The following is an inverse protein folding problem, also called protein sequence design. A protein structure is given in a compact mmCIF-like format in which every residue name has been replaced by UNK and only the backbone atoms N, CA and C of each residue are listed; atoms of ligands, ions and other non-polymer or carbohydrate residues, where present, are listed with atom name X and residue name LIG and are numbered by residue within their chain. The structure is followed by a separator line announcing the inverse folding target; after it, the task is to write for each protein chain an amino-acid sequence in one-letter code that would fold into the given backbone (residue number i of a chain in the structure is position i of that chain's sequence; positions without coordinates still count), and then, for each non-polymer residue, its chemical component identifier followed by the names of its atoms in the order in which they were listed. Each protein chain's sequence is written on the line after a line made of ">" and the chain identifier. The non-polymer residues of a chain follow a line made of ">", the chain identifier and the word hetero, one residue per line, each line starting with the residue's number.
data_IF_469439510698
#
_entry.id   IF_469439510698
#
_cell.length_a   1.000
_cell.length_b   1.000
_cell.length_c   1.000
_cell.angle_alpha   90.00
_cell.angle_beta   90.00
_cell.angle_gamma   90.00
#
_symmetry.space_group_name_H-M   'P 1'
#
loop_
_entity.id
_entity.type
_entity.pdbx_description
1 polymer ?
#
# COMPACT_ATOMS: atom_id res chain seq x y z
N UNK A 1 -19.08 -53.53 19.97
CA UNK A 1 -19.98 -52.56 19.66
C UNK A 1 -19.57 -51.46 20.30
N UNK A 2 -19.27 -51.10 21.31
CA UNK A 2 -18.87 -50.15 22.22
C UNK A 2 -17.80 -49.74 22.09
N UNK A 3 -16.74 -49.98 21.77
CA UNK A 3 -15.19 -49.79 21.21
C UNK A 3 -15.07 -49.39 19.94
N UNK A 4 -16.01 -49.53 18.95
CA UNK A 4 -16.36 -49.24 17.32
C UNK A 4 -16.35 -47.73 17.56
N UNK A 5 -17.48 -47.07 18.31
CA UNK A 5 -18.06 -45.88 18.44
C UNK A 5 -17.14 -45.04 19.00
N UNK A 6 -16.50 -45.10 19.66
CA UNK A 6 -14.98 -44.14 20.51
C UNK A 6 -14.07 -43.64 19.82
N UNK A 7 -13.23 -44.80 19.09
CA UNK A 7 -12.58 -44.46 18.01
C UNK A 7 -12.77 -43.21 16.79
N UNK A 8 -14.00 -43.45 16.12
CA UNK A 8 -14.64 -42.66 15.36
C UNK A 8 -15.00 -41.82 15.71
N UNK A 9 -15.47 -41.36 16.95
CA UNK A 9 -15.62 -39.54 17.51
C UNK A 9 -14.26 -39.02 17.80
N UNK A 10 -13.05 -39.79 17.95
CA UNK A 10 -11.89 -39.25 18.32
C UNK A 10 -10.85 -38.43 16.93
N UNK A 11 -11.41 -39.67 15.90
CA UNK A 11 -10.89 -39.29 14.75
C UNK A 11 -11.91 -37.91 14.27
N UNK A 12 -12.67 -37.50 14.38
CA UNK A 12 -13.83 -36.50 13.78
C UNK A 12 -13.30 -35.24 14.97
N UNK A 13 -12.92 -35.41 15.69
CA UNK A 13 -12.28 -34.02 16.27
C UNK A 13 -10.87 -33.85 16.38
N UNK A 14 -9.63 -34.71 15.57
CA UNK A 14 -9.20 -34.33 15.31
C UNK A 14 -8.71 -33.59 13.63
N UNK A 15 -9.73 -33.81 13.05
CA UNK A 15 -9.54 -33.54 11.52
C UNK A 15 -10.51 -31.94 11.83
N UNK A 16 -11.41 -31.05 12.94
CA UNK A 16 -12.02 -30.23 13.19
C UNK A 16 -10.69 -29.12 13.64
N UNK A 17 -9.75 -29.31 13.85
CA UNK A 17 -8.70 -28.61 14.56
C UNK A 17 -7.81 -27.98 13.55
N UNK A 18 -7.67 -28.58 12.45
CA UNK A 18 -6.87 -28.27 11.50
C UNK A 18 -7.17 -27.26 10.36
N UNK A 19 -8.53 -27.02 10.49
CA UNK A 19 -8.97 -25.59 9.79
C UNK A 19 -8.86 -24.40 10.13
N UNK A 20 -8.20 -24.17 11.12
CA UNK A 20 -8.06 -22.75 11.57
C UNK A 20 -6.56 -22.19 11.17
N UNK A 21 -6.43 -22.52 9.30
CA UNK A 21 -5.75 -21.33 8.64
C UNK A 21 -6.02 -20.21 8.80
N UNK A 22 -5.53 -19.07 9.85
CA UNK A 22 -5.96 -18.26 9.97
C UNK A 22 -5.65 -16.88 8.50
N UNK A 23 -6.21 -16.80 8.26
CA UNK A 23 -6.06 -15.45 7.04
C UNK A 23 -5.30 -14.52 7.98
N UNK A 24 -3.68 -14.68 6.91
CA UNK A 24 -3.17 -13.21 7.79
C UNK A 24 -3.36 -12.52 6.87
N UNK A 25 -4.07 -11.62 7.47
CA UNK A 25 -3.99 -10.60 6.81
C UNK A 25 -2.74 -9.45 6.38
N UNK A 26 -2.25 -9.29 5.43
CA UNK A 26 -1.29 -8.52 4.81
C UNK A 26 -1.13 -7.39 5.84
N UNK A 27 -0.18 -7.22 6.07
CA UNK A 27 0.18 -5.36 7.03
C UNK A 27 1.67 -5.22 6.41
N UNK A 28 1.50 -3.68 6.55
CA UNK A 28 3.05 -3.58 6.31
C UNK A 28 3.98 -3.83 7.35
N UNK A 29 5.07 -4.42 7.22
CA UNK A 29 6.19 -4.39 8.21
C UNK A 29 6.69 -3.00 8.89
N UNK A 30 6.55 -2.80 10.18
CA UNK A 30 6.92 -1.66 10.68
C UNK A 30 8.48 -1.64 10.46
N UNK A 31 9.03 -0.27 9.72
CA UNK A 31 10.10 0.58 9.22
C UNK A 31 10.37 1.57 9.76
N UNK A 32 11.10 2.38 10.66
CA UNK A 32 11.60 3.42 11.01
C UNK A 32 12.51 4.34 9.77
N UNK A 33 13.22 3.68 8.64
CA UNK A 33 14.05 4.23 7.60
C UNK A 33 12.71 4.88 6.68
N UNK A 34 11.52 4.39 6.41
CA UNK A 34 10.51 4.76 5.46
C UNK A 34 10.16 5.78 5.85
N UNK A 35 9.50 6.47 4.61
CA UNK A 35 8.28 7.59 5.36
C UNK A 35 6.73 7.15 5.50
N UNK A 36 6.68 7.10 6.96
CA UNK A 36 5.20 6.54 7.52
C UNK A 36 4.09 7.42 6.81
N UNK A 37 2.88 6.23 6.54
CA UNK A 37 1.47 6.74 5.92
C UNK A 37 1.22 7.54 7.30
N UNK A 38 1.18 7.75 8.18
CA UNK A 38 0.49 8.05 9.14
C UNK A 38 1.18 9.37 9.28
N UNK A 39 2.46 10.47 8.54
CA UNK A 39 2.67 11.02 7.97
C UNK A 39 2.04 11.86 7.27
N UNK A 40 2.30 10.42 6.03
CA UNK A 40 1.09 11.30 4.90
C UNK A 40 0.20 11.44 4.69
N UNK A 41 -0.66 11.28 6.18
CA UNK A 41 -2.34 10.66 6.13
C UNK A 41 -2.28 12.44 6.80
N UNK A 42 -2.02 13.32 7.12
CA UNK A 42 -1.47 14.67 7.45
C UNK A 42 -1.65 15.38 6.39
N UNK A 43 -3.23 15.63 6.05
CA UNK A 43 -3.62 16.56 4.86
C UNK A 43 -4.76 16.38 5.29
N UNK A 44 -5.52 17.79 5.23
CA UNK A 44 -6.70 18.82 5.27
C UNK A 44 -7.05 19.25 3.68
N UNK A 45 -8.60 18.56 3.33
CA UNK A 45 -8.95 19.03 2.13
C UNK A 45 -9.89 20.56 2.84
N UNK A 46 -8.98 22.11 2.13
CA UNK A 46 -9.69 23.28 2.54
C UNK A 46 -10.44 23.81 0.90
N UNK A 47 -11.30 24.04 0.86
CA UNK A 47 -12.15 24.70 -0.13
C UNK A 47 -11.84 26.03 -0.83
N UNK A 48 -10.95 26.20 -1.44
CA UNK A 48 -10.36 27.51 -2.02
C UNK A 48 -11.58 27.97 -3.46
N UNK A 49 -11.96 28.59 -3.29
CA UNK A 49 -13.44 29.22 -4.53
C UNK A 49 -14.57 27.92 -4.48
N UNK A 50 -14.11 27.43 -5.60
CA UNK A 50 -15.46 25.77 -5.55
C UNK A 50 -14.16 24.72 -6.32
N UNK A 51 -13.52 24.78 -5.09
CA UNK A 51 -12.88 23.31 -5.99
C UNK A 51 -11.77 23.45 -4.63
N UNK A 52 -11.77 21.59 -3.73
CA UNK A 52 -11.30 21.54 -2.89
C UNK A 52 -9.35 21.18 -3.03
N UNK A 53 -8.65 21.53 -2.35
CA UNK A 53 -7.44 21.26 -2.48
C UNK A 53 -6.76 20.91 -1.13
N UNK A 54 -6.10 19.80 -1.20
CA UNK A 54 -4.69 19.40 -0.16
C UNK A 54 -3.86 20.76 0.61
N UNK A 55 -4.13 20.51 2.20
CA UNK A 55 -3.35 21.79 2.49
C UNK A 55 -2.92 21.04 3.67
N UNK A 56 -1.31 20.48 3.30
CA UNK A 56 -0.20 19.41 3.74
C UNK A 56 0.36 20.29 5.43
N UNK A 57 0.60 19.19 6.26
CA UNK A 57 1.21 19.59 7.19
C UNK A 57 2.64 20.23 7.00
N UNK A 58 3.60 20.45 7.70
CA UNK A 58 4.58 21.32 7.93
C UNK A 58 5.84 20.29 7.83
N UNK A 59 5.56 18.99 8.26
CA UNK A 59 5.68 17.41 8.47
C UNK A 59 6.16 17.05 7.25
N UNK A 60 4.68 16.76 6.20
CA UNK A 60 4.51 17.02 5.13
C UNK A 60 4.79 17.45 3.55
N UNK A 61 4.76 18.56 3.82
CA UNK A 61 5.83 19.98 2.91
C UNK A 61 7.12 19.75 2.79
N UNK A 62 7.48 19.60 4.25
CA UNK A 62 9.38 19.36 4.08
C UNK A 62 9.89 17.91 3.42
N UNK A 63 8.46 17.18 3.02
CA UNK A 63 9.09 15.89 2.07
C UNK A 63 9.42 16.48 0.35
N UNK A 64 8.93 17.65 0.32
CA UNK A 64 9.15 17.88 -1.01
C UNK A 64 9.92 18.01 -1.51
N UNK A 65 10.21 17.51 -3.08
CA UNK A 65 11.70 17.29 -3.58
C UNK A 65 12.43 16.64 -2.75
N UNK A 66 12.16 16.02 -1.86
CA UNK A 66 13.61 15.20 -0.96
C UNK A 66 13.60 14.04 -1.49
N UNK A 67 14.57 13.39 -1.35
CA UNK A 67 14.84 11.78 -1.85
C UNK A 67 14.56 11.22 -0.39
N UNK A 68 13.58 9.97 -0.30
CA UNK A 68 13.04 9.40 0.11
C UNK A 68 12.52 7.72 0.27
N UNK A 69 12.26 6.96 1.23
CA UNK A 69 11.90 5.87 1.09
C UNK A 69 10.31 5.50 1.47
N UNK A 70 9.57 4.76 0.65
CA UNK A 70 8.38 4.86 0.87
C UNK A 70 8.54 3.27 0.50
N UNK A 71 7.11 2.51 1.65
CA UNK A 71 7.21 1.28 1.49
C UNK A 71 5.21 0.83 1.11
N UNK A 72 5.00 0.33 0.32
CA UNK A 72 3.62 -0.12 -0.05
C UNK A 72 3.17 -1.38 -0.79
N UNK A 73 2.35 -1.34 -0.93
CA UNK A 73 1.53 -2.65 -2.10
C UNK A 73 1.34 -2.08 -3.48
N UNK A 74 2.08 -2.52 -4.39
CA UNK A 74 1.94 -2.04 -5.80
C UNK A 74 0.52 -2.33 -6.47
N UNK A 75 0.14 -1.64 -7.48
CA UNK A 75 -1.20 -1.54 -7.85
C UNK A 75 -0.63 -1.18 -9.05
N UNK A 76 -0.84 -1.72 -9.93
CA UNK A 76 -0.45 -1.48 -11.39
C UNK A 76 -1.41 -0.91 -12.17
N UNK A 77 -1.11 0.22 -12.92
CA UNK A 77 -1.53 1.28 -14.11
C UNK A 77 -1.64 0.51 -15.39
N UNK A 78 -0.13 -0.46 -15.38
CA UNK A 78 0.20 -0.70 -17.07
C UNK A 78 -0.19 -1.96 -17.19
N UNK A 79 -0.41 -2.55 -18.28
CA UNK A 79 -0.70 -4.29 -18.46
C UNK A 79 1.00 -5.08 -18.60
N UNK A 80 0.73 -6.11 -18.10
CA UNK A 80 1.86 -7.14 -18.23
C UNK A 80 2.38 -7.34 -17.07
N UNK A 81 3.59 -8.12 -16.80
CA UNK A 81 4.30 -8.82 -15.49
C UNK A 81 5.62 -7.77 -15.37
N UNK A 82 5.44 -6.45 -16.32
CA UNK A 82 6.83 -5.30 -15.57
C UNK A 82 5.81 -4.40 -15.53
N UNK A 83 6.23 -3.62 -14.38
CA UNK A 83 5.42 -2.27 -14.33
C UNK A 83 6.42 -0.82 -14.05
N UNK A 84 6.06 0.39 -14.98
CA UNK A 84 7.09 1.49 -14.84
C UNK A 84 6.26 2.50 -14.05
N UNK A 85 5.19 2.45 -14.21
CA UNK A 85 4.48 2.87 -13.33
C UNK A 85 2.94 2.66 -13.03
N UNK A 86 3.12 3.13 -11.95
CA UNK A 86 2.32 1.99 -10.95
C UNK A 86 1.22 3.06 -9.69
N UNK A 87 0.65 2.78 -9.31
CA UNK A 87 0.37 3.27 -7.76
C UNK A 87 0.96 2.25 -6.70
N UNK A 88 1.57 2.97 -5.99
CA UNK A 88 1.63 2.29 -4.15
C UNK A 88 1.00 2.48 -2.98
N UNK A 89 0.23 1.77 -2.47
CA UNK A 89 -1.03 2.04 -1.80
C UNK A 89 -0.20 1.28 -0.43
N UNK A 90 -0.70 2.13 0.75
CA UNK A 90 -0.74 1.66 2.52
C UNK A 90 -1.19 0.28 2.63
N UNK A 91 -2.79 0.40 2.35
CA UNK A 91 -3.05 -1.10 2.70
C UNK A 91 -2.83 -2.16 1.06
N UNK A 92 -3.36 -3.64 0.96
CA UNK A 92 -3.48 -4.26 -0.11
C UNK A 92 -4.58 -4.14 -0.70
N UNK A 93 -4.43 -4.29 -1.95
CA UNK A 93 -6.05 -4.53 -2.60
C UNK A 93 -7.11 -4.95 -2.35
N UNK A 94 -7.95 -5.28 -1.98
CA UNK A 94 -8.87 -6.56 -1.19
C UNK A 94 -9.94 -6.65 -2.36
N UNK A 95 -9.87 -5.61 -3.50
CA UNK A 95 -10.69 -5.88 -4.85
C UNK A 95 -10.37 -4.90 -6.33
N UNK A 96 -10.30 -5.55 -7.05
CA UNK A 96 -9.73 -4.60 -8.25
C UNK A 96 -10.54 -3.32 -8.50
N UNK A 97 -11.79 -3.75 -7.77
CA UNK A 97 -12.53 -1.59 -8.29
C UNK A 97 -12.43 -1.05 -6.69
N UNK A 98 -11.65 -0.94 -5.81
CA UNK A 98 -11.93 -0.67 -4.96
C UNK A 98 -10.55 0.09 -4.94
N UNK A 99 -10.74 1.65 -4.69
CA UNK A 99 -9.59 2.18 -4.06
C UNK A 99 -9.34 2.36 -3.11
N UNK A 100 -8.11 1.76 -2.08
CA UNK A 100 -7.36 1.43 -0.98
C UNK A 100 -7.38 2.50 0.46
N UNK A 101 -8.41 3.22 0.13
CA UNK A 101 -8.36 4.68 0.74
C UNK A 101 -8.15 5.72 -0.25
N UNK A 102 -8.36 7.06 0.68
CA UNK A 102 -8.41 8.68 0.07
C UNK A 102 -7.04 8.40 -0.68
N UNK A 103 -6.78 9.73 -1.24
CA UNK A 103 -5.58 10.25 -1.69
C UNK A 103 -4.51 10.05 -1.00
N UNK A 104 -4.36 10.45 -0.07
CA UNK A 104 -3.23 10.54 0.95
C UNK A 104 -2.78 9.24 1.71
N UNK A 105 -3.41 7.97 1.02
CA UNK A 105 -3.11 6.59 1.06
C UNK A 105 -2.06 6.01 0.27
N UNK A 106 -1.95 7.05 -0.60
CA UNK A 106 -1.76 6.27 -2.17
C UNK A 106 -0.23 7.52 -2.73
N UNK A 107 0.59 6.71 -3.57
CA UNK A 107 1.65 7.41 -4.25
C UNK A 107 1.65 7.10 -5.68
N UNK A 108 1.99 7.58 -6.41
CA UNK A 108 2.03 7.94 -7.31
C UNK A 108 3.44 7.01 -8.16
N UNK A 109 3.50 6.17 -8.30
CA UNK A 109 5.10 5.69 -8.75
C UNK A 109 5.52 5.98 -10.54
N UNK A 110 6.96 6.51 -10.48
CA UNK A 110 7.70 6.41 -11.81
C UNK A 110 8.83 6.14 -11.34
N UNK A 111 8.84 4.47 -12.05
CA UNK A 111 10.25 3.70 -11.86
C UNK A 111 10.98 4.34 -12.64
N UNK A 112 12.39 4.39 -12.15
CA UNK A 112 14.01 4.36 -13.45
C UNK A 112 13.72 3.62 -13.90
N UNK A 113 13.53 2.35 -13.79
CA UNK A 113 13.76 0.92 -14.73
C UNK A 113 12.35 -0.15 -14.49
N UNK A 114 11.40 -0.75 -15.03
CA UNK A 114 10.90 -1.41 -15.01
C UNK A 114 11.49 -2.80 -13.52
N UNK A 115 10.25 -2.97 -12.87
CA UNK A 115 9.96 -4.25 -11.72
C UNK A 115 9.03 -4.50 -11.92
N UNK A 116 9.44 -6.09 -11.86
CA UNK A 116 7.98 -7.36 -11.71
C UNK A 116 7.16 -6.90 -10.79
N UNK A 117 5.88 -6.87 -11.32
CA UNK A 117 4.38 -6.62 -10.35
C UNK A 117 4.59 -8.01 -9.39
N UNK A 118 4.33 -7.73 -8.23
CA UNK A 118 4.20 -8.79 -7.00
C UNK A 118 3.56 -8.40 -6.28
N UNK A 119 2.85 -9.51 -5.19
CA UNK A 119 1.36 -8.83 -4.40
C UNK A 119 1.89 -9.06 -2.85
N UNK A 120 3.60 -8.76 -2.64
CA UNK A 120 3.96 -8.62 -1.99
C UNK A 120 4.31 -6.88 -1.46
N UNK A 121 4.39 -5.87 -0.19
CA UNK A 121 4.98 -4.91 -0.24
C UNK A 121 6.70 -4.83 -0.54
N UNK A 122 6.26 -3.48 -1.67
CA UNK A 122 7.69 -3.12 -1.41
C UNK A 122 8.20 -2.30 -1.07
N UNK A 123 9.42 -1.94 -1.21
CA UNK A 123 10.37 -0.70 -0.10
C UNK A 123 10.90 -0.15 -1.68
N UNK A 124 10.71 1.10 -2.25
CA UNK A 124 11.60 1.84 -2.96
C UNK A 124 12.22 3.01 -2.46
N UNK A 125 13.21 4.09 -2.94
CA UNK A 125 13.76 5.45 -2.76
C UNK A 125 13.44 5.41 -4.35
N UNK A 126 13.21 6.79 -4.09
CA UNK A 126 13.19 8.34 -5.32
C UNK A 126 12.58 9.40 -4.88
N UNK A 127 12.47 10.75 -5.41
CA UNK A 127 12.52 12.08 -5.34
C UNK A 127 10.97 11.87 -5.16
N UNK A 128 10.21 12.52 -3.62
CA UNK A 128 8.74 12.78 -3.69
C UNK A 128 8.37 14.51 -4.19
N UNK A 129 7.50 14.23 -4.61
CA UNK A 129 6.49 15.40 -5.13
C UNK A 129 5.63 15.98 -4.07
N UNK A 130 4.92 16.95 -3.62
CA UNK A 130 4.46 16.78 -2.47
C UNK A 130 3.09 17.99 -3.55
N UNK A 131 2.01 17.29 -4.40
CA UNK A 131 0.96 17.78 -5.02
C UNK A 131 -0.35 18.65 -4.59
N UNK A 132 0.21 19.96 -5.22
CA UNK A 132 -0.95 20.92 -4.47
C UNK A 132 -2.28 20.68 -5.31
N UNK A 133 -2.29 21.05 -6.58
CA UNK A 133 -2.74 21.01 -7.44
C UNK A 133 -2.59 19.84 -8.87
N UNK A 134 -2.73 18.55 -8.60
CA UNK A 134 -2.55 17.72 -9.55
C UNK A 134 -3.90 17.25 -10.43
N UNK A 135 -3.73 17.19 -11.72
CA UNK A 135 -5.17 17.09 -12.59
C UNK A 135 -5.25 15.72 -12.36
N UNK A 136 -4.88 14.91 -11.93
CA UNK A 136 -5.32 13.40 -11.76
C UNK A 136 -5.90 13.41 -10.29
N UNK A 137 -5.70 14.15 -9.25
CA UNK A 137 -6.60 14.13 -8.23
C UNK A 137 -5.40 13.47 -6.92
N UNK A 138 -4.32 12.89 -7.20
CA UNK A 138 -2.95 12.28 -6.57
C UNK A 138 -1.91 13.32 -5.95
N UNK A 139 -1.81 13.17 -4.37
CA UNK A 139 -1.25 14.03 -3.50
C UNK A 139 0.16 14.24 -3.17
N UNK A 140 0.70 12.97 -3.65
CA UNK A 140 2.21 12.00 -3.86
C UNK A 140 2.57 12.07 -4.98
N UNK A 141 3.62 12.32 -5.92
CA UNK A 141 4.17 11.44 -6.53
C UNK A 141 5.97 10.91 -6.57
N UNK A 142 6.08 9.57 -6.34
CA UNK A 142 7.67 9.30 -6.50
C UNK A 142 8.22 8.93 -7.49
N UNK A 143 9.18 9.72 -8.30
CA UNK A 143 9.84 9.99 -9.75
C UNK A 143 11.31 9.19 -9.36
N UNK A 144 11.98 8.67 -10.48
CA UNK A 144 13.48 8.13 -10.32
C UNK A 144 13.47 7.24 -9.30
N UNK A 145 12.49 6.41 -9.46
CA UNK A 145 12.06 5.46 -7.91
C UNK A 145 12.76 3.77 -8.53
N UNK A 146 13.70 3.49 -7.22
CA UNK A 146 14.06 2.11 -7.96
C UNK A 146 14.05 1.62 -6.20
N UNK A 147 13.87 -0.03 -6.34
CA UNK A 147 14.18 -0.49 -5.46
C UNK A 147 15.41 -0.43 -4.22
N UNK A 148 14.23 -0.63 -3.13
CA UNK A 148 15.12 -0.48 -1.81
C UNK A 148 15.24 -1.42 -1.05
N UNK A 149 16.27 -1.95 0.03
CA UNK A 149 16.14 -2.54 1.19
C UNK A 149 15.61 -1.93 2.40
#
# INVERSE_FOLDING_TARGET
>A
MRLMKRTLLATLYTAALLAAAGVVAQTLPDRKDVVSWKLLAQVELVKVKDRFQPQFSTGVAALDAKEVKVQGFMMPLEMGDKQSHFILSSTPQSCNFCMPGGPESLVEVKMKKPVAYGMEPVVLTGKLAVLKDDPTGVFYRLTDAVPAK
#
